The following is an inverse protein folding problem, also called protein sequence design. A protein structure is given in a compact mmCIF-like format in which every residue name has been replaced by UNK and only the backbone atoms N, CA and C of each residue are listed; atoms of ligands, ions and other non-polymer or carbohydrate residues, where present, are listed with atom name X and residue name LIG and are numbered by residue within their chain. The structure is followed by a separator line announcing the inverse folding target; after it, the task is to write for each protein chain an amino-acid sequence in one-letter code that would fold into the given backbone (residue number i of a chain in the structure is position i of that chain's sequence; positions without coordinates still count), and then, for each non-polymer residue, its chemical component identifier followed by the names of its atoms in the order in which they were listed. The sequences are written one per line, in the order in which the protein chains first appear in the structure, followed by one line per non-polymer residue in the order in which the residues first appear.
data_IF_343686277900
#
_entry.id   IF_343686277900
#
_cell.length_a   1.000
_cell.length_b   1.000
_cell.length_c   1.000
_cell.angle_alpha   90.00
_cell.angle_beta   90.00
_cell.angle_gamma   90.00
#
_symmetry.space_group_name_H-M   'P 1'
#
loop_
_entity.id
_entity.type
_entity.pdbx_description
1 polymer ?
#
# COMPACT_ATOMS: atom_id res chain seq x y z
N UNK A 1 -8.29 -17.15 -32.10
CA UNK A 1 -7.93 -17.92 -30.78
C UNK A 1 -7.81 -17.29 -29.59
N UNK A 2 -6.77 -15.82 -29.88
CA UNK A 2 -6.16 -14.83 -28.57
C UNK A 2 -7.18 -14.28 -28.13
N UNK A 3 -8.11 -13.62 -28.46
CA UNK A 3 -9.41 -12.32 -28.14
C UNK A 3 -9.97 -12.95 -27.52
N UNK A 4 -10.55 -14.37 -28.18
CA UNK A 4 -11.89 -15.44 -27.11
C UNK A 4 -10.54 -15.75 -25.54
N UNK A 5 -10.11 -16.02 -25.97
CA UNK A 5 -8.81 -16.41 -24.28
C UNK A 5 -9.03 -15.37 -23.49
N UNK A 6 -9.10 -14.14 -24.25
CA UNK A 6 -8.69 -12.81 -23.37
C UNK A 6 -9.54 -12.86 -22.50
N UNK A 7 -10.97 -12.57 -23.42
CA UNK A 7 -12.51 -12.36 -23.17
C UNK A 7 -12.79 -13.20 -21.61
N UNK A 8 -12.45 -14.62 -21.76
CA UNK A 8 -12.37 -15.42 -21.20
C UNK A 8 -11.57 -15.36 -19.93
N UNK A 9 -10.25 -15.05 -20.29
CA UNK A 9 -9.15 -14.55 -19.10
C UNK A 9 -9.81 -13.81 -18.29
N UNK A 10 -10.56 -12.57 -18.26
CA UNK A 10 -11.65 -11.38 -18.08
C UNK A 10 -12.29 -11.74 -17.24
N UNK A 11 -13.34 -12.48 -17.42
CA UNK A 11 -14.63 -13.34 -16.82
C UNK A 11 -13.70 -14.03 -15.48
N UNK A 12 -12.90 -14.45 -15.55
CA UNK A 12 -12.20 -15.53 -14.51
C UNK A 12 -11.65 -14.66 -13.53
N UNK A 13 -11.16 -13.51 -14.02
CA UNK A 13 -10.60 -12.14 -13.19
C UNK A 13 -12.21 -11.93 -12.54
N UNK A 14 -12.86 -11.39 -12.93
CA UNK A 14 -14.15 -11.01 -12.55
C UNK A 14 -14.65 -11.90 -11.13
N UNK A 15 -14.83 -13.49 -11.76
CA UNK A 15 -15.03 -14.45 -11.01
C UNK A 15 -14.45 -14.34 -9.81
N UNK A 16 -13.40 -14.25 -9.81
CA UNK A 16 -12.21 -14.03 -8.63
C UNK A 16 -12.54 -13.31 -7.70
N UNK A 17 -12.65 -11.71 -8.39
CA UNK A 17 -13.05 -10.90 -7.51
C UNK A 17 -14.39 -10.77 -6.82
N UNK A 18 -15.24 -11.43 -7.41
CA UNK A 18 -16.59 -11.93 -6.51
C UNK A 18 -16.47 -12.69 -5.67
N UNK A 19 -15.54 -13.31 -5.77
CA UNK A 19 -15.18 -14.36 -4.78
C UNK A 19 -14.39 -13.94 -3.55
N UNK A 20 -13.52 -12.98 -3.95
CA UNK A 20 -12.57 -12.32 -3.02
C UNK A 20 -12.68 -11.37 -1.99
N UNK A 21 -14.23 -10.40 -2.02
CA UNK A 21 -15.29 -9.93 -1.89
C UNK A 21 -16.30 -10.41 -0.77
N UNK A 22 -16.37 -11.91 -1.15
CA UNK A 22 -17.34 -12.59 -0.04
C UNK A 22 -16.37 -13.28 0.60
N UNK A 23 -15.06 -13.51 0.62
CA UNK A 23 -13.73 -13.75 1.88
C UNK A 23 -14.19 -12.65 2.71
N UNK A 24 -14.01 -11.42 2.19
CA UNK A 24 -13.60 -10.44 2.83
C UNK A 24 -14.52 -9.87 3.87
N UNK A 25 -15.94 -10.24 3.44
CA UNK A 25 -17.58 -9.71 3.82
C UNK A 25 -17.60 -10.83 5.20
N UNK A 26 -17.47 -12.15 4.54
CA UNK A 26 -17.15 -13.07 5.83
C UNK A 26 -16.32 -13.31 7.14
N UNK A 27 -15.01 -12.71 6.71
CA UNK A 27 -14.41 -12.06 7.76
C UNK A 27 -14.78 -11.41 8.35
N UNK A 28 -15.23 -10.36 7.88
CA UNK A 28 -15.61 -8.82 8.48
C UNK A 28 -17.19 -9.54 9.51
N UNK A 29 -17.41 -10.31 9.25
CA UNK A 29 -18.63 -10.56 10.08
C UNK A 29 -17.88 -11.86 11.25
N UNK A 30 -16.96 -12.06 11.32
CA UNK A 30 -16.22 -13.25 12.29
C UNK A 30 -15.07 -11.91 13.30
N UNK A 31 -14.58 -11.20 12.54
CA UNK A 31 -13.83 -10.42 12.84
C UNK A 31 -13.33 -8.99 12.91
N UNK A 32 -12.96 -7.78 13.98
CA UNK A 32 -13.33 -6.59 13.97
C UNK A 32 -11.24 -6.37 13.68
N UNK A 33 -10.36 -6.98 12.93
CA UNK A 33 -9.37 -7.07 13.31
C UNK A 33 -9.08 -7.42 11.94
N UNK A 34 -7.51 -7.01 11.17
CA UNK A 34 -7.37 -7.86 10.49
C UNK A 34 -5.97 -8.45 10.38
N UNK A 35 -5.29 -9.66 10.29
CA UNK A 35 -4.00 -10.01 10.19
C UNK A 35 -3.55 -11.01 9.11
N UNK A 36 -2.38 -11.23 9.16
CA UNK A 36 -2.15 -11.92 7.96
C UNK A 36 -2.04 -13.58 8.63
N UNK A 37 -2.67 -14.11 9.68
CA UNK A 37 -2.87 -15.57 9.54
C UNK A 37 -4.68 -15.76 9.26
N UNK A 38 -5.24 -14.90 8.82
CA UNK A 38 -6.69 -14.75 8.30
C UNK A 38 -7.12 -15.45 7.02
N UNK A 39 -8.48 -16.09 6.57
CA UNK A 39 -8.25 -16.81 5.58
C UNK A 39 -8.20 -15.97 4.13
N UNK A 40 -8.52 -14.84 4.35
CA UNK A 40 -7.97 -13.74 2.99
C UNK A 40 -6.54 -13.50 2.67
N UNK A 41 -5.54 -14.24 3.62
CA UNK A 41 -4.59 -13.62 3.62
C UNK A 41 -3.56 -14.64 3.26
N UNK A 42 -4.48 -15.78 3.33
CA UNK A 42 -3.95 -17.15 2.72
C UNK A 42 -3.49 -17.18 1.44
N UNK A 43 -2.23 -17.52 0.49
CA UNK A 43 -2.54 -17.57 -0.52
C UNK A 43 -2.98 -19.21 -1.28
N UNK A 44 -3.72 -19.33 -1.94
CA UNK A 44 -4.39 -20.22 -2.32
C UNK A 44 -3.61 -20.83 -3.81
N UNK A 45 -3.72 -22.00 -3.65
CA UNK A 45 -3.20 -23.06 -5.30
C UNK A 45 -3.67 -22.83 -6.44
N UNK A 46 -3.28 -22.63 -7.66
CA UNK A 46 -3.75 -22.24 -8.23
C UNK A 46 -5.45 -22.90 -8.56
N UNK A 47 -6.82 -22.42 -9.33
CA UNK A 47 -8.04 -22.84 -9.21
C UNK A 47 -7.99 -23.31 -10.77
N UNK A 48 -7.74 -24.80 -11.09
CA UNK A 48 -8.68 -25.00 -12.14
C UNK A 48 -9.66 -24.56 -13.29
N UNK A 49 -9.69 -24.09 -14.22
CA UNK A 49 -10.47 -23.86 -14.47
C UNK A 49 -10.83 -24.31 -16.63
N UNK A 50 -11.76 -24.17 -17.07
CA UNK A 50 -11.17 -24.80 -18.56
C UNK A 50 -10.65 -23.74 -19.17
N UNK A 51 -9.74 -24.66 -19.96
CA UNK A 51 -8.54 -24.25 -20.62
C UNK A 51 -7.35 -23.58 -20.09
N UNK A 52 -7.09 -24.10 -18.05
CA UNK A 52 -6.48 -23.28 -17.70
C UNK A 52 -6.44 -23.01 -16.45
N UNK A 53 -5.74 -22.13 -15.56
CA UNK A 53 -5.58 -22.14 -14.20
C UNK A 53 -6.46 -20.49 -13.83
N UNK A 54 -6.69 -20.15 -12.55
CA UNK A 54 -6.45 -18.92 -12.08
C UNK A 54 -5.55 -18.74 -10.68
N UNK A 55 -4.83 -17.50 -10.29
CA UNK A 55 -4.20 -17.69 -9.32
C UNK A 55 -4.61 -16.30 -8.77
N UNK A 56 -4.79 -16.65 -7.69
CA UNK A 56 -5.87 -14.96 -6.92
C UNK A 56 -4.91 -14.87 -5.63
N UNK A 57 -4.53 -13.45 -5.23
CA UNK A 57 -3.65 -13.19 -3.82
C UNK A 57 -4.53 -12.04 -3.96
N UNK A 58 -5.20 -11.64 -2.15
CA UNK A 58 -5.42 -10.46 -1.38
C UNK A 58 -4.15 -9.67 -1.02
N UNK A 59 -3.99 -8.73 -0.85
CA UNK A 59 -2.97 -7.78 -0.51
C UNK A 59 -3.57 -6.96 0.32
N UNK A 60 -3.41 -6.38 1.91
CA UNK A 60 -3.48 -5.36 2.28
C UNK A 60 -2.90 -4.10 2.40
N UNK A 61 -3.38 -3.00 2.02
CA UNK A 61 -3.18 -2.40 1.08
C UNK A 61 -2.79 -1.08 2.62
N UNK A 62 -3.34 -1.31 3.82
CA UNK A 62 -2.69 -0.31 4.86
C UNK A 62 -1.65 -0.89 5.36
N UNK A 63 -1.05 -2.23 4.92
CA UNK A 63 -0.07 -2.68 5.40
C UNK A 63 1.61 -1.64 4.83
N UNK A 64 1.25 -0.69 4.59
CA UNK A 64 1.96 0.13 3.71
C UNK A 64 2.05 1.40 3.69
N UNK A 65 2.73 2.30 3.64
CA UNK A 65 2.50 3.89 3.56
C UNK A 65 1.80 4.44 2.74
N UNK A 66 0.73 5.06 3.20
CA UNK A 66 -0.05 5.55 1.62
C UNK A 66 0.61 6.99 1.31
N UNK A 67 1.40 7.01 0.18
CA UNK A 67 1.56 8.18 -0.30
C UNK A 67 0.82 9.42 -0.28
N UNK A 68 -0.76 9.37 -0.48
CA UNK A 68 -1.84 10.07 -0.40
C UNK A 68 -2.06 11.11 0.58
N UNK A 69 -1.28 10.26 1.69
CA UNK A 69 -1.42 10.95 2.85
C UNK A 69 -0.60 12.17 3.46
N UNK A 70 0.45 12.46 2.47
CA UNK A 70 1.09 13.32 2.56
C UNK A 70 0.38 14.89 2.28
N UNK A 71 -0.72 14.52 1.50
CA UNK A 71 -1.24 15.98 0.94
C UNK A 71 -1.71 16.61 2.00
N UNK A 72 -1.37 17.33 2.17
CA UNK A 72 -2.09 19.33 2.93
C UNK A 72 -3.00 19.31 3.87
N UNK A 73 -4.25 18.56 2.95
CA UNK A 73 -5.35 18.76 3.75
C UNK A 73 -5.84 17.30 4.40
N UNK A 74 -4.82 16.64 4.58
CA UNK A 74 -5.26 15.47 5.47
C UNK A 74 -4.49 15.49 6.64
N UNK A 75 -5.29 15.19 7.92
CA UNK A 75 -4.98 15.52 9.19
C UNK A 75 -3.55 14.89 9.68
N UNK A 76 -3.31 13.43 8.71
CA UNK A 76 -1.98 13.35 9.36
C UNK A 76 -0.96 13.08 8.39
N UNK A 77 -0.83 14.33 7.55
CA UNK A 77 0.22 14.83 6.67
C UNK A 77 1.36 15.02 7.79
N UNK A 78 1.69 15.66 8.75
CA UNK A 78 2.89 16.03 9.43
C UNK A 78 3.17 14.40 9.75
N UNK A 79 2.86 13.63 10.43
CA UNK A 79 3.30 12.34 10.92
C UNK A 79 3.99 11.31 9.86
N UNK A 80 3.23 11.01 8.84
CA UNK A 80 2.99 10.78 7.56
C UNK A 80 4.44 10.91 6.84
N UNK A 81 4.74 12.05 6.84
CA UNK A 81 5.67 12.87 6.52
C UNK A 81 7.02 12.54 6.91
N UNK A 82 7.06 12.27 8.34
CA UNK A 82 7.95 12.14 9.68
C UNK A 82 8.34 10.50 9.62
N UNK A 83 7.46 9.42 9.12
CA UNK A 83 7.44 8.06 8.98
C UNK A 83 8.11 8.03 7.38
N UNK A 84 7.82 8.73 6.39
CA UNK A 84 8.30 8.36 5.44
C UNK A 84 9.44 8.70 5.34
N UNK A 85 10.52 10.22 6.08
CA UNK A 85 11.64 10.52 6.00
C UNK A 85 12.43 9.40 6.60
N UNK A 86 11.84 8.29 7.88
CA UNK A 86 12.20 7.72 8.42
C UNK A 86 12.49 6.67 7.46
N UNK A 87 11.68 6.07 7.19
CA UNK A 87 11.78 4.97 5.76
C UNK A 87 12.49 4.81 4.93
N UNK A 88 12.58 6.30 4.49
CA UNK A 88 13.61 6.61 3.38
C UNK A 88 15.45 6.82 3.75
N UNK A 89 15.39 6.64 5.33
CA UNK A 89 16.88 7.03 5.96
C UNK A 89 16.92 5.60 6.35
N UNK A 90 15.98 4.48 6.57
CA UNK A 90 16.13 3.33 6.83
C UNK A 90 16.32 2.41 5.33
N UNK A 91 16.15 2.80 4.17
CA UNK A 91 16.15 2.03 3.49
C UNK A 91 17.93 2.72 2.22
N UNK A 92 18.34 3.59 3.11
CA UNK A 92 19.63 3.74 2.55
C UNK A 92 19.26 5.18 1.45
N UNK A 93 18.05 5.89 1.73
CA UNK A 93 17.77 6.81 0.08
C UNK A 93 17.57 7.82 1.16
N UNK A 94 18.14 9.27 0.30
CA UNK A 94 18.01 10.36 0.85
C UNK A 94 16.44 10.81 1.28
N UNK A 95 16.47 10.95 2.90
CA UNK A 95 15.20 11.65 2.90
C UNK A 95 14.91 13.04 2.65
N UNK A 96 15.49 13.81 2.44
CA UNK A 96 15.00 14.96 1.74
C UNK A 96 14.45 14.60 0.04
N UNK A 97 14.33 13.51 0.11
CA UNK A 97 13.17 13.34 -1.15
C UNK A 97 11.80 13.25 -0.92
N UNK A 98 11.43 13.61 0.41
CA UNK A 98 9.94 13.73 1.03
C UNK A 98 9.52 14.99 0.51
N UNK A 99 10.41 15.77 -0.47
CA UNK A 99 10.31 17.51 -0.31
C UNK A 99 9.37 17.25 -1.64
N UNK A 100 10.27 16.75 -2.41
CA UNK A 100 9.75 16.23 -4.30
C UNK A 100 8.56 16.20 -4.48
N UNK A 101 7.99 14.34 -3.42
CA UNK A 101 6.59 14.15 -3.12
C UNK A 101 5.48 14.50 -3.04
N UNK A 102 6.11 15.73 -1.83
CA UNK A 102 4.83 16.91 -1.16
C UNK A 102 4.51 17.30 -2.58
N UNK A 103 5.56 18.30 -3.19
CA UNK A 103 5.31 19.30 -4.20
C UNK A 103 4.58 18.41 -5.63
N UNK A 104 4.92 17.00 -5.73
CA UNK A 104 4.11 15.98 -6.33
C UNK A 104 2.69 16.14 -6.33
N UNK A 105 2.25 16.34 -5.18
CA UNK A 105 0.93 16.24 -4.64
C UNK A 105 0.11 17.18 -4.13
N UNK A 106 0.90 18.28 -4.14
CA UNK A 106 -0.01 19.55 -3.39
C UNK A 106 -0.35 20.66 -4.67
N UNK A 107 -1.53 21.36 -4.46
CA UNK A 107 -1.56 21.95 -5.61
C UNK A 107 -1.02 23.18 -6.14
N UNK A 108 -0.47 23.63 -5.46
CA UNK A 108 0.44 24.75 -5.60
C UNK A 108 1.79 24.71 -6.50
N UNK A 109 2.51 25.78 -6.91
CA UNK A 109 3.42 25.62 -7.32
C UNK A 109 4.70 26.12 -6.59
N UNK A 110 5.03 25.65 -5.17
CA UNK A 110 5.97 26.51 -4.41
C UNK A 110 7.01 25.71 -4.26
N UNK A 111 8.02 25.48 -4.63
CA UNK A 111 9.02 24.61 -4.83
C UNK A 111 9.60 24.32 -2.94
N UNK A 112 9.14 23.61 -2.55
CA UNK A 112 9.62 23.21 -0.86
C UNK A 112 10.99 23.16 -1.07
N UNK A 113 11.55 24.07 -0.05
CA UNK A 113 12.82 24.21 0.27
C UNK A 113 13.80 23.32 1.07
N UNK A 114 14.93 22.33 0.91
CA UNK A 114 15.74 22.47 -0.04
C UNK A 114 15.71 21.95 -1.12
N UNK A 115 15.14 20.57 -1.50
CA UNK A 115 15.05 19.95 -1.96
C UNK A 115 13.65 18.96 -2.34
N UNK A 116 12.68 20.05 -2.66
CA UNK A 116 11.25 20.08 -3.48
C UNK A 116 11.90 20.33 -5.35
N UNK A 117 10.72 19.93 -5.99
CA UNK A 117 10.55 20.13 -7.21
C UNK A 117 9.29 20.28 -7.83
N UNK A 118 9.05 21.02 -8.76
CA UNK A 118 7.89 21.87 -9.32
C UNK A 118 7.96 21.98 -10.72
N UNK A 119 7.25 22.32 -11.34
CA UNK A 119 7.14 22.69 -12.81
C UNK A 119 8.96 23.32 -13.57
N UNK A 120 8.57 24.19 -12.73
CA UNK A 120 10.49 24.45 -13.06
C UNK A 120 11.56 23.28 -13.58
N UNK A 121 11.42 22.50 -12.31
CA UNK A 121 12.32 20.99 -12.22
C UNK A 121 11.99 20.43 -13.82
N UNK A 122 10.72 19.87 -13.65
CA UNK A 122 10.40 18.85 -14.88
C UNK A 122 10.48 19.57 -16.04
N UNK A 123 10.06 20.95 -16.40
CA UNK A 123 9.88 21.33 -17.60
C UNK A 123 11.41 21.42 -18.38
N UNK A 124 12.43 21.41 -17.39
CA UNK A 124 13.98 21.64 -17.96
C UNK A 124 14.11 20.37 -18.40
N UNK A 125 13.97 19.21 -17.84
CA UNK A 125 14.22 17.95 -18.15
C UNK A 125 14.50 17.69 -19.88
N UNK A 126 15.09 16.45 -20.07
CA UNK A 126 15.13 16.23 -21.45
C UNK A 126 13.71 15.82 -22.27
N UNK A 127 13.02 15.24 -21.49
CA UNK A 127 11.68 15.12 -21.76
C UNK A 127 10.80 15.43 -20.89
N UNK A 128 10.52 17.00 -21.28
CA UNK A 128 9.75 17.73 -19.96
C UNK A 128 8.33 17.19 -20.22
N UNK A 129 8.22 17.51 -18.87
CA UNK A 129 6.42 17.19 -18.14
C UNK A 129 6.36 18.24 -16.85
N UNK A 130 4.91 18.05 -16.31
CA UNK A 130 5.04 19.11 -15.43
C UNK A 130 4.46 18.13 -14.31
N UNK A 131 4.20 18.50 -12.94
CA UNK A 131 4.10 18.09 -11.68
C UNK A 131 2.36 17.68 -11.85
N UNK A 132 2.12 16.72 -11.57
CA UNK A 132 0.61 16.17 -11.45
C UNK A 132 -0.16 17.12 -10.48
N UNK A 133 0.40 17.81 -9.43
CA UNK A 133 -0.33 18.64 -8.41
C UNK A 133 -1.72 17.77 -7.75
N UNK A 134 -2.03 16.78 -7.51
CA UNK A 134 -3.06 15.91 -7.07
C UNK A 134 -1.95 14.46 -7.00
N UNK A 135 -3.55 13.93 -5.86
CA UNK A 135 -2.91 12.63 -5.72
C UNK A 135 -2.41 11.54 -6.41
N UNK A 136 -1.19 10.88 -6.11
CA UNK A 136 -1.46 9.90 -6.95
C UNK A 136 -2.09 8.85 -6.95
N UNK A 137 -2.25 8.39 -8.61
CA UNK A 137 -3.18 7.15 -8.78
C UNK A 137 -2.42 5.79 -8.87
N UNK A 138 -1.16 5.70 -8.83
CA UNK A 138 -0.18 4.31 -8.76
C UNK A 138 1.26 5.02 -8.26
N UNK A 139 1.28 3.97 -7.46
CA UNK A 139 2.85 4.13 -7.18
C UNK A 139 3.81 4.11 -8.46
N UNK A 140 3.46 3.62 -9.18
CA UNK A 140 4.39 3.91 -10.32
C UNK A 140 4.81 5.63 -10.80
N UNK A 141 4.03 6.19 -10.33
CA UNK A 141 4.07 7.45 -10.67
C UNK A 141 5.64 8.60 -9.78
N UNK A 142 6.11 7.92 -8.70
CA UNK A 142 7.52 7.66 -7.95
C UNK A 142 8.65 7.88 -8.75
N UNK A 143 8.44 7.36 -10.26
CA UNK A 143 9.81 7.39 -11.07
C UNK A 143 9.20 8.67 -12.05
N UNK A 144 8.49 9.28 -11.70
CA UNK A 144 8.51 10.61 -12.41
C UNK A 144 9.12 11.58 -11.09
N UNK A 145 8.96 10.90 -9.96
CA UNK A 145 9.49 12.75 -8.88
C UNK A 145 11.13 12.54 -8.68
N UNK A 146 11.25 13.50 -8.60
CA UNK A 146 13.11 14.10 -8.40
C UNK A 146 13.67 12.72 -7.25
N UNK A 147 14.66 12.31 -7.81
CA UNK A 147 15.37 11.19 -6.89
C UNK A 147 14.59 10.04 -6.47
N UNK A 148 13.42 9.33 -7.68
CA UNK A 148 12.66 7.83 -7.53
C UNK A 148 12.98 7.90 -9.43
N UNK A 149 13.24 8.71 -9.66
CA UNK A 149 13.64 8.82 -11.77
C UNK A 149 14.89 7.86 -11.41
N UNK A 150 15.82 7.50 -10.84
CA UNK A 150 16.72 6.45 -10.56
C UNK A 150 16.00 4.98 -9.67
N UNK A 151 16.24 4.41 -10.54
CA UNK A 151 15.21 3.26 -10.72
C UNK A 151 15.79 2.32 -9.13
N UNK A 152 17.11 2.56 -8.65
CA UNK A 152 17.62 1.94 -7.13
C UNK A 152 16.46 2.29 -6.16
N UNK A 153 16.59 3.73 -6.32
CA UNK A 153 16.08 4.41 -4.91
C UNK A 153 14.08 4.09 -5.24
N UNK A 154 13.61 4.25 -6.45
CA UNK A 154 12.09 3.21 -6.82
C UNK A 154 11.98 1.72 -6.80
N UNK A 155 13.20 1.00 -6.27
CA UNK A 155 12.97 -0.41 -6.28
C UNK A 155 13.36 -0.42 -4.74
N UNK A 156 13.97 0.17 -4.43
CA UNK A 156 14.00 -0.02 -2.78
C UNK A 156 12.54 0.63 -1.83
N UNK A 157 12.32 1.42 -2.32
CA UNK A 157 10.84 2.09 -1.96
C UNK A 157 9.89 1.54 -2.06
N UNK A 158 9.52 1.05 -3.22
CA UNK A 158 8.01 0.60 -3.98
C UNK A 158 7.37 -0.74 -2.65
N UNK A 159 7.99 -1.44 -2.21
CA UNK A 159 7.19 -2.36 -1.55
C UNK A 159 6.70 -1.89 -0.47
N UNK A 160 7.56 -0.72 0.36
CA UNK A 160 7.01 -0.05 1.05
C UNK A 160 5.64 0.62 1.81
N UNK A 161 5.38 1.19 0.60
CA UNK A 161 4.54 2.06 -0.19
C UNK A 161 3.36 1.94 -0.79
N UNK A 162 2.39 2.74 -0.80
CA UNK A 162 1.18 2.41 -1.57
C UNK A 162 0.64 3.90 -2.12
N UNK A 163 -0.01 4.04 -3.16
CA UNK A 163 -0.37 4.95 -3.66
C UNK A 163 -2.20 4.65 -3.99
N UNK A 164 -3.35 5.26 -2.64
CA UNK A 164 -4.64 5.33 -3.07
C UNK A 164 -5.57 6.23 -2.62
N UNK A 165 -6.80 6.65 -3.81
CA UNK A 165 -6.92 7.92 -2.84
C UNK A 165 -7.93 8.32 -1.87
N UNK A 166 -7.93 7.92 -0.91
CA UNK A 166 -8.31 7.69 0.22
C UNK A 166 -7.11 7.93 1.36
N UNK A 167 -7.22 8.83 2.25
CA UNK A 167 -6.24 8.64 3.22
C UNK A 167 -6.44 7.21 4.08
N UNK A 168 -5.97 6.36 4.41
CA UNK A 168 -5.68 5.55 5.42
C UNK A 168 -4.62 5.08 6.22
N UNK A 169 -5.11 4.74 7.37
CA UNK A 169 -4.24 4.58 8.25
C UNK A 169 -3.38 3.22 7.94
N UNK A 170 -2.42 2.71 8.74
CA UNK A 170 -1.06 1.85 9.14
C UNK A 170 -1.69 0.48 9.62
N UNK A 171 -2.16 -0.45 9.10
CA UNK A 171 -2.51 -1.86 10.08
C UNK A 171 -1.21 -2.07 10.75
N UNK A 172 -0.96 -2.09 11.87
CA UNK A 172 0.11 -2.52 12.49
C UNK A 172 -0.18 -4.57 12.78
N UNK A 173 -1.29 -5.04 12.44
CA UNK A 173 -0.85 -6.31 12.45
C UNK A 173 -0.75 -6.90 10.78
N UNK A 174 -0.47 -5.94 9.74
CA UNK A 174 0.05 -6.63 8.43
C UNK A 174 1.21 -5.95 7.92
N UNK A 175 1.69 -4.53 8.86
CA UNK A 175 2.67 -3.69 8.04
C UNK A 175 3.93 -4.60 8.28
N UNK A 176 4.90 -4.51 7.00
CA UNK A 176 6.42 -4.59 6.85
C UNK A 176 7.47 -4.55 8.12
N UNK A 177 8.18 -5.14 8.43
CA UNK A 177 9.11 -4.69 9.34
C UNK A 177 10.19 -3.15 9.17
N UNK A 178 9.70 -2.65 7.94
CA UNK A 178 10.54 -0.85 7.62
C UNK A 178 9.23 -0.26 8.00
N UNK A 179 8.48 -0.61 7.39
CA UNK A 179 7.08 0.27 7.81
C UNK A 179 6.99 0.29 9.47
N UNK A 180 7.48 -0.61 10.31
CA UNK A 180 6.91 -0.53 11.49
C UNK A 180 8.28 0.24 12.29
N UNK A 181 9.42 -0.05 11.25
CA UNK A 181 10.66 0.63 11.99
C UNK A 181 10.00 2.37 11.83
N UNK A 182 9.98 2.52 10.89
CA UNK A 182 9.38 4.00 10.60
C UNK A 182 8.48 4.71 11.49
N UNK A 183 7.99 3.77 12.56
CA UNK A 183 6.97 4.43 13.26
C UNK A 183 7.36 5.62 14.26
N UNK A 184 8.95 5.23 14.75
CA UNK A 184 9.63 6.01 15.86
C UNK A 184 11.31 5.65 15.85
N UNK A 185 11.93 6.64 15.54
CA UNK A 185 13.62 6.87 15.75
C UNK A 185 14.01 5.62 16.31
N UNK A 186 13.69 5.50 17.76
CA UNK A 186 14.34 4.58 19.12
C UNK A 186 13.74 3.34 18.83
N UNK A 187 12.73 2.82 17.90
CA UNK A 187 12.33 1.34 17.32
C UNK A 187 13.59 0.51 16.99
N UNK A 188 14.03 -0.26 17.90
CA UNK A 188 15.26 -0.94 17.79
C UNK A 188 14.46 -2.22 16.46
N UNK A 189 15.52 -3.20 16.12
CA UNK A 189 14.91 -4.01 15.39
C UNK A 189 14.50 -5.27 16.14
N UNK A 190 14.99 -5.32 17.63
CA UNK A 190 14.68 -6.51 18.35
C UNK A 190 13.40 -5.91 19.32
N UNK A 191 12.81 -4.60 19.07
CA UNK A 191 11.63 -4.48 19.37
C UNK A 191 10.12 -4.73 18.39
N UNK A 192 10.76 -4.55 17.02
CA UNK A 192 9.88 -4.74 15.69
C UNK A 192 9.72 -6.22 16.01
N UNK A 193 11.14 -7.00 15.97
CA UNK A 193 10.87 -8.30 16.02
C UNK A 193 10.07 -9.08 16.83
N UNK A 194 9.97 -8.43 18.48
CA UNK A 194 9.02 -8.77 19.24
C UNK A 194 7.28 -8.31 18.68
N UNK A 195 7.40 -7.51 18.37
CA UNK A 195 5.66 -7.29 17.74
C UNK A 195 5.21 -8.11 16.53
N UNK A 196 6.50 -8.81 15.44
CA UNK A 196 6.44 -9.60 14.79
C UNK A 196 5.86 -10.60 15.46
N UNK A 197 7.02 -11.04 16.31
CA UNK A 197 6.55 -12.45 17.09
C UNK A 197 4.63 -12.57 18.41
N UNK A 198 4.77 -11.39 18.81
CA UNK A 198 3.61 -11.05 19.37
C UNK A 198 2.32 -11.31 18.20
N UNK A 199 2.22 -10.30 17.20
CA UNK A 199 1.57 -10.34 16.48
C UNK A 199 1.03 -11.92 15.56
N UNK A 200 2.12 -12.71 15.18
CA UNK A 200 1.94 -14.13 15.01
C UNK A 200 1.49 -14.77 15.60
N UNK A 201 1.61 -14.59 16.95
CA UNK A 201 1.27 -15.60 18.07
C UNK A 201 -0.48 -15.22 18.25
N UNK A 202 -0.97 -13.85 18.66
CA UNK A 202 -2.15 -13.42 18.90
C UNK A 202 -1.71 -11.88 18.21
N UNK A 203 -2.71 -11.47 17.11
CA UNK A 203 -2.95 -10.05 16.64
C UNK A 203 -3.29 -8.83 17.66
N UNK A 204 -2.95 -7.83 17.86
CA UNK A 204 -2.98 -6.88 18.40
C UNK A 204 -4.73 -6.55 18.22
N UNK A 205 -5.31 -6.52 19.48
CA UNK A 205 -6.66 -6.31 19.19
C UNK A 205 -7.26 -4.96 19.14
N UNK A 206 -6.53 -3.72 19.79
CA UNK A 206 -6.33 -2.42 19.46
C UNK A 206 -5.28 -1.29 19.53
N UNK A 207 -4.98 -0.36 19.22
CA UNK A 207 -3.78 0.28 18.81
C UNK A 207 -3.42 0.62 20.65
N UNK A 208 -4.29 0.75 21.76
CA UNK A 208 -4.03 0.97 23.02
C UNK A 208 -3.45 -0.42 23.41
N UNK A 209 -3.68 -1.63 22.87
CA UNK A 209 -3.02 -2.97 23.20
C UNK A 209 -1.27 -2.78 22.50
N UNK A 210 -1.63 -2.66 21.62
CA UNK A 210 -0.25 -2.41 20.87
C UNK A 210 0.69 -1.64 21.21
N UNK A 211 0.43 0.06 21.50
CA UNK A 211 0.87 0.65 22.33
C UNK A 211 1.64 0.43 23.88
N UNK A 212 0.69 -0.69 24.52
CA UNK A 212 1.04 -1.25 26.15
C UNK A 212 1.82 -1.85 25.37
N UNK A 213 1.70 -2.70 24.49
CA UNK A 213 3.23 -3.93 24.94
C UNK A 213 4.53 -3.33 25.01
N UNK A 214 5.15 -4.40 26.03
CA UNK A 214 6.74 -4.17 26.32
C UNK A 214 6.69 -2.38 26.27
N UNK A 215 6.09 -1.65 26.55
CA UNK A 215 5.64 -0.12 27.34
C UNK A 215 6.16 0.67 25.38
N UNK A 216 5.57 0.34 24.20
CA UNK A 216 6.03 0.91 23.19
C UNK A 216 5.76 1.92 23.11
N UNK A 217 4.25 2.68 24.10
CA UNK A 217 4.16 4.18 24.23
C UNK A 217 5.35 4.93 24.78
N UNK A 218 6.28 4.35 25.34
CA UNK A 218 7.49 5.46 25.91
C UNK A 218 8.29 5.43 24.65
N UNK A 219 7.92 5.12 23.30
CA UNK A 219 9.08 4.75 22.14
C UNK A 219 8.33 5.44 20.76
N UNK A 220 7.13 4.82 20.55
CA UNK A 220 5.85 5.50 19.97
C UNK A 220 5.18 6.37 20.57
N UNK A 221 4.87 7.40 20.51
CA UNK A 221 4.50 8.48 21.62
C UNK A 221 3.72 8.95 20.55
N UNK A 222 3.21 9.05 19.05
CA UNK A 222 2.24 9.79 18.48
C UNK A 222 1.88 8.15 17.52
N UNK A 223 0.97 7.73 18.08
CA UNK A 223 -0.17 6.67 17.58
C UNK A 223 -0.76 7.17 16.36
N UNK A 224 -1.05 8.42 15.45
CA UNK A 224 -2.05 9.00 14.76
C UNK A 224 -1.70 8.28 13.78
N UNK A 225 -3.05 7.98 12.68
CA UNK A 225 -2.82 7.03 11.56
C UNK A 225 -2.14 5.42 11.77
N UNK A 226 -2.59 4.83 12.87
CA UNK A 226 -2.73 3.14 12.80
C UNK A 226 -3.55 2.93 12.61
N UNK A 227 -3.65 1.75 12.75
CA UNK A 227 -5.29 0.95 12.82
C UNK A 227 -4.53 -0.64 12.98
N UNK A 228 -5.48 -1.36 13.63
CA UNK A 228 -5.80 -2.63 13.70
C UNK A 228 -6.30 -3.46 12.92
N UNK A 229 -7.06 -2.57 11.72
CA UNK A 229 -8.03 -3.19 10.64
C UNK A 229 -7.53 -2.69 9.16
N UNK A 230 -8.30 -3.38 8.25
CA UNK A 230 -8.04 -2.81 7.17
C UNK A 230 -9.85 -2.82 6.10
N UNK A 231 -9.19 -1.40 5.61
CA UNK A 231 -10.47 -0.90 4.65
C UNK A 231 -10.63 -1.63 3.32
N UNK A 232 -8.98 -1.40 2.78
CA UNK A 232 -8.13 -1.26 1.34
C UNK A 232 -7.81 -2.82 1.16
N UNK A 233 -7.69 -3.49 0.54
CA UNK A 233 -7.48 -4.36 -0.18
C UNK A 233 -7.00 -4.55 -1.99
N UNK A 234 -5.75 -5.46 -1.78
CA UNK A 234 -5.61 -5.30 -3.31
C UNK A 234 -5.87 -6.69 -3.92
N UNK A 235 -6.45 -7.51 -4.60
CA UNK A 235 -7.00 -8.42 -5.41
C UNK A 235 -5.86 -8.27 -6.57
N UNK A 236 -4.63 -9.29 -6.47
CA UNK A 236 -4.03 -9.84 -7.92
C UNK A 236 -4.66 -11.55 -8.29
N UNK A 237 -5.03 -10.59 -9.61
CA UNK A 237 -5.39 -12.24 -10.36
C UNK A 237 -4.52 -12.36 -11.50
N UNK A 238 -3.79 -14.03 -11.28
CA UNK A 238 -3.24 -14.42 -12.79
C UNK A 238 -4.50 -15.48 -13.32
N UNK A 239 -4.47 -14.86 -14.56
CA UNK A 239 -5.75 -15.66 -15.75
C UNK A 239 -4.86 -16.64 -16.40
N UNK A 240 -4.54 -17.72 -16.88
CA UNK A 240 -3.49 -18.58 -17.90
C UNK A 240 -4.68 -19.23 -18.61
N UNK A 241 -4.93 -19.41 -20.36
CA UNK A 241 -5.92 -19.87 -20.54
C UNK A 241 -5.24 -20.53 -21.75
N UNK A 242 -4.32 -21.32 -21.95
CA UNK A 242 -3.70 -21.88 -23.00
C UNK A 242 -2.62 -21.40 -22.85
N UNK A 243 -1.72 -20.64 -23.97
CA UNK A 243 -0.71 -19.60 -23.49
C UNK A 243 -0.60 -18.27 -23.87
N UNK A 244 -2.32 -18.33 -23.12
CA UNK A 244 -2.21 -16.42 -23.14
C UNK A 244 -2.39 -16.24 -21.48
N UNK A 245 -1.82 -15.04 -20.63
CA UNK A 245 -1.20 -14.95 -19.43
C UNK A 245 -1.91 -13.36 -19.18
N UNK A 246 -2.94 -13.65 -18.48
CA UNK A 246 -3.24 -11.87 -17.68
C UNK A 246 -3.37 -11.74 -16.68
N UNK A 247 -2.55 -10.74 -16.57
CA UNK A 247 -2.75 -10.19 -14.63
C UNK A 247 -3.55 -8.84 -14.54
N UNK A 248 -4.50 -9.06 -13.43
CA UNK A 248 -5.59 -8.31 -13.32
C UNK A 248 -5.30 -7.67 -11.97
N UNK A 249 -5.15 -6.28 -11.41
CA UNK A 249 -5.28 -5.79 -10.28
C UNK A 249 -6.61 -4.70 -9.92
N UNK A 250 -7.41 -5.37 -8.76
CA UNK A 250 -8.55 -5.04 -7.75
C UNK A 250 -8.57 -4.02 -6.53
N UNK A 251 -8.57 -2.93 -6.72
CA UNK A 251 -8.73 -2.33 -5.39
C UNK A 251 -10.47 -2.59 -4.80
N UNK A 252 -10.27 -3.24 -3.43
CA UNK A 252 -11.42 -3.81 -3.07
C UNK A 252 -11.69 -2.71 -2.17
N UNK A 253 -12.32 -1.93 -1.96
CA UNK A 253 -13.20 -1.35 -0.61
C UNK A 253 -14.22 -2.18 0.49
N UNK A 254 -13.58 -2.43 1.93
CA UNK A 254 -14.57 -2.89 2.75
C UNK A 254 -14.77 -2.11 3.95
N UNK A 255 -16.17 -1.31 3.91
CA UNK A 255 -16.72 -0.52 5.10
C UNK A 255 -16.70 -1.70 6.22
N UNK A 256 -17.00 -0.84 7.25
CA UNK A 256 -16.87 -1.39 8.62
C UNK A 256 -18.36 -2.17 8.91
N UNK A 257 -19.30 -2.32 8.10
CA UNK A 257 -20.27 -3.76 8.00
C UNK A 257 -19.76 -4.66 7.12
N UNK A 258 -18.76 -4.59 6.34
CA UNK A 258 -18.40 -5.89 5.50
C UNK A 258 -18.77 -5.31 4.43
N UNK A 259 -19.44 -4.55 3.69
CA UNK A 259 -20.26 -3.85 2.78
C UNK A 259 -18.74 -3.91 1.71
N UNK A 260 -18.39 -4.80 0.24
CA UNK A 260 -17.51 -4.60 -0.34
C UNK A 260 -17.78 -3.55 -1.81
N UNK A 261 -16.80 -3.20 -2.42
CA UNK A 261 -16.78 -2.38 -3.37
C UNK A 261 -15.61 -2.69 -4.30
N UNK A 262 -15.54 -2.64 -5.37
CA UNK A 262 -14.15 -2.74 -6.63
C UNK A 262 -14.27 -1.04 -6.36
N UNK A 263 -13.11 -0.52 -6.48
CA UNK A 263 -13.12 0.57 -6.84
C UNK A 263 -12.31 1.15 -7.75
N UNK A 264 -11.18 0.74 -8.26
CA UNK A 264 -10.22 0.71 -9.04
C UNK A 264 -9.91 -0.86 -10.14
N UNK A 265 -9.78 -1.25 -10.82
CA UNK A 265 -9.14 -2.03 -12.28
C UNK A 265 -8.38 -1.86 -13.06
N UNK A 266 -7.01 -2.32 -12.92
CA UNK A 266 -5.69 -2.30 -14.07
C UNK A 266 -5.35 -3.54 -14.50
N UNK A 267 -4.89 -3.53 -15.51
CA UNK A 267 -4.19 -4.60 -16.21
C UNK A 267 -3.00 -4.33 -16.37
N UNK A 268 -2.32 -5.80 -15.90
CA UNK A 268 -0.89 -5.60 -16.71
C UNK A 268 0.03 -5.11 -15.27
N UNK A 269 0.21 -3.76 -14.92
CA UNK A 269 0.99 -3.12 -14.23
C UNK A 269 0.33 -2.72 -13.16
N UNK A 270 0.35 -2.81 -11.92
CA UNK A 270 -0.03 -1.71 -10.57
C UNK A 270 1.16 -0.49 -10.19
#
# INVERSE_FOLDING_TARGET
GNMIAGDQAYLYALAAESWSRRILRDDRENSDIDHLNENWAIELPPIPVEGGFIKGKLTDLQACLNLNNLVTDVADAPVTRTRLERLLSILEIDAGHVQAMIDWLDPDLQTTIPDGAEDVHYMNLQRPYRTANGRMLSVSELRLIRGFDDPVNYDRLRPYVCAFGIPAPININTASIEVLRSLADDLSASDVANIIEQRNDEAFKSIEEFASFENLNQIITDTTGLSVDTEYFMLQTITTIGQVSAVTYSVIHRDERGTTNVIARTQGVY
#
